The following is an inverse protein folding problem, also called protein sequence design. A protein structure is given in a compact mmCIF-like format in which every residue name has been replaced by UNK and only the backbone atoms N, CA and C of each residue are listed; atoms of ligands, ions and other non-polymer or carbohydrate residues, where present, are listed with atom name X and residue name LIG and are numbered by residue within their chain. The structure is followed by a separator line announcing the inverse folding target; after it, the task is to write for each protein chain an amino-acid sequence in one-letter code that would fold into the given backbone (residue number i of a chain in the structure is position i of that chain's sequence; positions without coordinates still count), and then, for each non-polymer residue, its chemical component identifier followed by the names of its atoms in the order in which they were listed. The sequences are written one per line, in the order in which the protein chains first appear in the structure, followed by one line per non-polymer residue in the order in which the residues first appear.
data_IF_261313044506
#
_entry.id   IF_261313044506
#
_cell.length_a   1.000
_cell.length_b   1.000
_cell.length_c   1.000
_cell.angle_alpha   90.00
_cell.angle_beta   90.00
_cell.angle_gamma   90.00
#
_symmetry.space_group_name_H-M   'P 1'
#
loop_
_entity.id
_entity.type
_entity.pdbx_description
1 polymer ?
#
# COMPACT_ATOMS: atom_id res chain seq x y z
N UNK A 1 54.81 -44.77 -28.35
CA UNK A 1 53.90 -43.23 -28.16
C UNK A 1 52.19 -44.04 -28.66
N UNK A 2 51.76 -44.10 -28.35
CA UNK A 2 50.54 -44.59 -28.04
C UNK A 2 49.56 -43.32 -27.50
N UNK A 3 49.50 -41.78 -27.59
CA UNK A 3 48.94 -40.81 -27.35
C UNK A 3 47.52 -40.76 -28.72
N UNK A 4 46.33 -40.63 -28.75
CA UNK A 4 45.42 -40.79 -29.27
C UNK A 4 44.89 -42.31 -29.65
N UNK A 5 43.77 -42.38 -28.76
CA UNK A 5 42.66 -43.66 -29.55
C UNK A 5 41.26 -43.53 -29.40
N UNK A 6 40.27 -44.39 -29.74
CA UNK A 6 39.08 -44.51 -29.15
C UNK A 6 38.96 -45.99 -28.51
N UNK A 7 38.26 -45.86 -27.85
CA UNK A 7 37.87 -47.43 -26.97
C UNK A 7 36.44 -47.33 -26.70
N UNK A 8 36.40 -48.55 -26.69
CA UNK A 8 34.85 -49.10 -26.51
C UNK A 8 34.86 -50.45 -25.81
N UNK A 9 34.73 -50.75 -24.24
CA UNK A 9 35.10 -51.76 -23.55
C UNK A 9 33.57 -52.59 -23.02
N UNK A 10 33.62 -53.64 -23.10
CA UNK A 10 32.90 -54.39 -22.58
C UNK A 10 33.31 -55.88 -21.08
N UNK A 11 32.57 -55.33 -20.10
CA UNK A 11 33.28 -56.61 -19.29
C UNK A 11 32.05 -56.87 -18.59
N UNK A 12 32.14 -58.15 -18.17
CA UNK A 12 31.14 -59.38 -17.88
C UNK A 12 32.04 -59.79 -16.74
N UNK A 13 32.95 -59.18 -15.46
CA UNK A 13 33.54 -59.84 -14.58
C UNK A 13 32.38 -59.38 -13.80
N UNK A 14 31.61 -60.49 -12.43
CA UNK A 14 30.39 -60.70 -11.51
C UNK A 14 31.23 -59.29 -11.29
N UNK A 15 30.23 -58.62 -11.01
CA UNK A 15 30.22 -57.17 -9.77
C UNK A 15 30.82 -55.93 -10.26
N UNK A 16 31.16 -56.59 -11.23
CA UNK A 16 32.51 -55.19 -11.86
C UNK A 16 31.79 -55.30 -13.55
N UNK A 17 30.97 -55.17 -13.91
CA UNK A 17 30.22 -55.03 -15.24
C UNK A 17 30.42 -53.77 -15.41
N UNK A 18 30.89 -53.46 -16.98
CA UNK A 18 30.94 -52.01 -17.59
C UNK A 18 31.19 -52.35 -19.08
N UNK A 19 30.16 -51.12 -19.20
CA UNK A 19 30.36 -50.76 -20.99
C UNK A 19 31.23 -49.52 -20.72
N UNK A 20 32.14 -49.56 -21.10
CA UNK A 20 32.97 -47.93 -21.39
C UNK A 20 33.12 -47.59 -22.66
N UNK A 21 32.71 -46.23 -23.09
CA UNK A 21 32.81 -45.81 -24.43
C UNK A 21 33.89 -44.50 -24.42
N UNK A 22 35.09 -44.27 -25.03
CA UNK A 22 35.77 -42.77 -25.56
C UNK A 22 36.12 -41.99 -26.71
N UNK A 23 35.38 -41.22 -27.04
CA UNK A 23 36.27 -40.72 -28.38
C UNK A 23 36.87 -39.60 -27.73
N UNK A 24 37.87 -39.67 -28.71
CA UNK A 24 39.32 -38.53 -28.72
C UNK A 24 39.47 -37.38 -28.92
N UNK A 25 37.96 -37.30 -30.00
CA UNK A 25 37.80 -35.96 -30.45
C UNK A 25 36.01 -35.32 -30.57
N UNK A 26 35.37 -36.43 -31.45
CA UNK A 26 33.98 -35.98 -31.36
C UNK A 26 33.10 -37.20 -31.17
N UNK A 27 32.53 -37.45 -30.66
CA UNK A 27 31.24 -38.51 -30.33
C UNK A 27 30.01 -37.54 -31.24
N UNK A 28 28.91 -38.47 -31.85
CA UNK A 28 27.87 -38.21 -32.26
C UNK A 28 26.97 -38.99 -32.77
N UNK A 29 25.72 -38.98 -32.19
CA UNK A 29 25.10 -39.94 -32.23
C UNK A 29 23.70 -39.74 -32.78
N UNK A 30 23.02 -40.41 -33.94
CA UNK A 30 22.30 -39.76 -34.63
C UNK A 30 20.72 -40.97 -34.86
N UNK A 31 19.82 -40.64 -34.16
CA UNK A 31 18.85 -41.39 -33.94
C UNK A 31 17.77 -40.84 -34.70
N UNK A 32 17.28 -41.70 -35.79
CA UNK A 32 15.74 -41.39 -36.61
C UNK A 32 14.13 -41.30 -36.25
N UNK A 33 14.54 -42.02 -34.98
CA UNK A 33 13.16 -42.75 -34.25
C UNK A 33 12.89 -42.86 -32.71
N UNK A 34 13.11 -43.31 -32.28
CA UNK A 34 13.08 -43.16 -30.63
C UNK A 34 14.67 -43.54 -30.17
N UNK A 35 14.93 -42.98 -28.53
CA UNK A 35 15.49 -42.94 -27.65
C UNK A 35 14.89 -42.92 -26.52
N UNK A 36 15.43 -44.52 -25.99
CA UNK A 36 15.10 -44.34 -24.11
C UNK A 36 16.29 -45.15 -23.60
N UNK A 37 16.53 -43.64 -22.73
CA UNK A 37 17.73 -44.66 -21.18
C UNK A 37 17.05 -44.34 -19.93
N UNK A 38 17.05 -45.45 -19.40
CA UNK A 38 16.94 -45.81 -17.73
C UNK A 38 17.94 -46.03 -17.02
N UNK A 39 18.38 -45.53 -15.72
CA UNK A 39 19.11 -45.47 -15.16
C UNK A 39 19.13 -45.66 -13.91
N UNK A 40 19.25 -46.91 -13.27
CA UNK A 40 18.34 -47.27 -11.70
C UNK A 40 19.41 -46.70 -10.65
N UNK A 41 20.25 -45.76 -10.71
CA UNK A 41 20.82 -45.20 -9.51
C UNK A 41 21.27 -44.15 -10.42
N UNK A 42 22.73 -43.24 -10.03
CA UNK A 42 23.07 -41.94 -10.44
C UNK A 42 23.16 -41.87 -11.86
N UNK A 43 22.94 -40.35 -12.49
CA UNK A 43 23.20 -39.83 -14.04
C UNK A 43 24.25 -38.70 -13.06
N UNK A 44 25.58 -38.76 -13.56
CA UNK A 44 26.55 -37.39 -13.08
C UNK A 44 26.93 -37.00 -15.03
N UNK A 45 26.32 -35.97 -15.29
CA UNK A 45 26.78 -35.17 -16.08
C UNK A 45 28.19 -34.00 -16.18
N UNK A 46 29.52 -33.72 -16.49
CA UNK A 46 30.01 -32.43 -17.02
C UNK A 46 30.59 -32.30 -18.34
N UNK A 47 29.67 -30.83 -18.48
CA UNK A 47 30.06 -30.49 -20.07
C UNK A 47 31.36 -28.83 -19.10
N UNK A 48 32.34 -28.93 -20.02
CA UNK A 48 32.72 -27.59 -19.50
C UNK A 48 33.12 -26.57 -20.46
N UNK A 49 32.60 -26.79 -21.69
CA UNK A 49 31.91 -25.86 -22.50
C UNK A 49 30.30 -25.34 -22.64
N UNK A 50 29.99 -25.33 -23.73
CA UNK A 50 28.57 -24.92 -23.68
C UNK A 50 27.47 -26.46 -23.70
N UNK A 51 26.37 -25.94 -23.42
CA UNK A 51 25.38 -27.18 -23.17
C UNK A 51 24.16 -26.52 -24.14
N UNK A 52 23.80 -26.78 -24.67
CA UNK A 52 22.19 -26.74 -26.09
C UNK A 52 21.47 -27.83 -25.99
N UNK A 53 19.91 -27.23 -25.61
CA UNK A 53 19.00 -28.22 -25.48
C UNK A 53 17.90 -27.72 -26.42
N UNK A 54 17.25 -28.35 -27.80
CA UNK A 54 16.10 -27.88 -28.33
C UNK A 54 15.29 -28.83 -28.70
N UNK A 55 13.90 -28.59 -27.71
CA UNK A 55 12.83 -29.49 -27.97
C UNK A 55 11.50 -28.68 -28.52
N UNK A 56 11.30 -28.63 -29.60
CA UNK A 56 10.12 -28.51 -30.54
C UNK A 56 8.83 -28.20 -30.43
N UNK A 57 8.54 -29.66 -29.67
CA UNK A 57 6.89 -29.73 -28.88
C UNK A 57 6.81 -29.71 -27.59
N UNK A 58 7.24 -30.27 -26.84
CA UNK A 58 6.87 -30.43 -25.42
C UNK A 58 7.94 -31.57 -24.23
N UNK A 59 8.17 -30.69 -23.45
CA UNK A 59 9.31 -30.66 -22.62
C UNK A 59 8.58 -30.63 -21.11
N UNK A 60 8.57 -32.37 -20.43
CA UNK A 60 8.05 -32.65 -19.23
C UNK A 60 9.52 -32.96 -18.03
N UNK A 61 9.47 -32.04 -17.16
CA UNK A 61 10.46 -32.84 -16.11
C UNK A 61 9.63 -33.19 -15.18
N UNK A 62 10.11 -33.85 -14.29
CA UNK A 62 9.58 -34.30 -12.74
C UNK A 62 10.73 -34.48 -12.01
N UNK A 63 10.11 -34.17 -10.79
CA UNK A 63 11.09 -34.23 -10.11
C UNK A 63 10.97 -34.06 -8.70
N UNK A 64 10.85 -35.52 -8.38
CA UNK A 64 10.70 -35.92 -6.76
C UNK A 64 10.69 -35.48 -5.58
N UNK A 65 12.34 -35.36 -5.64
CA UNK A 65 13.06 -34.89 -4.25
C UNK A 65 13.37 -33.39 -4.76
N UNK A 66 14.38 -32.90 -4.26
CA UNK A 66 15.30 -31.53 -4.66
C UNK A 66 15.54 -30.91 -5.82
N UNK A 67 15.05 -29.64 -6.69
CA UNK A 67 15.51 -29.28 -7.62
C UNK A 67 16.40 -28.15 -6.90
N UNK A 68 18.45 -27.80 -7.47
CA UNK A 68 18.50 -26.79 -7.01
C UNK A 68 19.38 -26.23 -8.03
N UNK A 69 19.55 -25.32 -8.53
CA UNK A 69 19.50 -24.00 -9.61
C UNK A 69 20.78 -23.31 -9.03
N UNK A 70 21.87 -22.97 -9.82
CA UNK A 70 23.02 -22.41 -9.52
C UNK A 70 23.48 -21.58 -10.80
N UNK A 71 23.26 -20.72 -10.74
CA UNK A 71 23.74 -19.63 -11.92
C UNK A 71 24.69 -18.87 -11.84
N UNK A 72 26.28 -18.30 -11.92
CA UNK A 72 26.96 -17.86 -11.98
C UNK A 72 26.97 -16.54 -12.42
N UNK A 73 26.19 -16.46 -13.41
CA UNK A 73 26.04 -15.17 -14.36
C UNK A 73 24.41 -14.96 -14.96
N UNK A 74 24.18 -14.11 -15.62
CA UNK A 74 22.84 -13.85 -16.10
C UNK A 74 21.46 -14.99 -15.97
N UNK A 75 20.37 -15.02 -15.50
CA UNK A 75 19.40 -15.92 -15.70
C UNK A 75 18.33 -15.43 -16.23
N UNK A 76 17.91 -15.64 -17.54
CA UNK A 76 16.71 -15.05 -18.26
C UNK A 76 15.99 -16.14 -18.85
N UNK A 77 14.85 -16.06 -18.74
CA UNK A 77 13.41 -16.87 -18.90
C UNK A 77 12.55 -15.99 -20.15
N UNK A 78 12.28 -16.40 -21.12
CA UNK A 78 11.52 -15.86 -21.80
C UNK A 78 10.30 -16.97 -21.99
N UNK A 79 9.01 -16.43 -21.96
CA UNK A 79 7.61 -17.19 -22.20
C UNK A 79 7.06 -16.37 -23.29
N UNK A 80 5.98 -16.81 -24.62
CA UNK A 80 5.42 -16.24 -24.74
C UNK A 80 4.34 -16.38 -25.05
N UNK A 81 3.45 -17.29 -24.07
CA UNK A 81 1.93 -17.49 -23.88
C UNK A 81 2.19 -16.91 -22.55
N UNK A 82 2.10 -17.90 -21.51
CA UNK A 82 1.82 -17.82 -19.83
C UNK A 82 2.71 -18.66 -19.47
N UNK A 83 2.88 -17.91 -17.90
CA UNK A 83 3.67 -18.70 -16.62
C UNK A 83 2.95 -18.58 -15.56
N UNK A 84 2.54 -19.90 -15.07
CA UNK A 84 2.13 -20.05 -14.04
C UNK A 84 3.32 -20.32 -12.71
N UNK A 85 2.57 -20.01 -11.49
CA UNK A 85 3.42 -20.21 -10.59
C UNK A 85 2.22 -20.95 -9.13
N UNK A 86 2.84 -22.33 -8.92
CA UNK A 86 2.37 -22.87 -7.87
C UNK A 86 3.44 -23.20 -6.61
N UNK A 87 2.79 -22.40 -5.18
CA UNK A 87 4.39 -23.03 -4.27
C UNK A 87 2.86 -23.38 -2.99
N UNK A 88 2.96 -24.71 -2.72
CA UNK A 88 2.63 -24.96 -1.32
C UNK A 88 2.59 -24.53 -0.40
N UNK A 89 4.05 -23.75 0.54
CA UNK A 89 4.23 -23.45 1.66
C UNK A 89 4.77 -22.34 1.53
N UNK A 90 5.88 -22.03 1.08
CA UNK A 90 6.62 -20.26 1.15
C UNK A 90 7.40 -19.77 -0.13
N UNK A 91 7.04 -18.71 -1.11
CA UNK A 91 7.70 -18.04 -1.39
C UNK A 91 8.69 -16.74 -1.09
N UNK A 92 9.68 -17.22 -1.40
CA UNK A 92 10.80 -15.77 -0.61
C UNK A 92 11.45 -15.49 -1.57
N UNK A 93 11.66 -14.11 -2.05
CA UNK A 93 12.37 -13.70 -3.25
C UNK A 93 13.39 -12.60 -2.62
N UNK A 94 14.81 -12.97 -2.82
CA UNK A 94 15.75 -12.01 -2.33
C UNK A 94 16.44 -11.58 -3.60
N UNK A 95 16.58 -9.61 -3.53
CA UNK A 95 16.85 -8.98 -4.48
C UNK A 95 18.40 -8.10 -3.86
N UNK A 96 19.51 -8.50 -4.56
CA UNK A 96 19.86 -7.36 -3.91
C UNK A 96 20.44 -5.88 -4.32
N UNK A 97 20.16 -5.71 -5.57
CA UNK A 97 20.14 -4.18 -6.22
C UNK A 97 18.65 -3.62 -6.45
N UNK A 98 18.16 -4.01 -7.85
CA UNK A 98 16.40 -3.29 -7.93
C UNK A 98 15.82 -4.60 -8.41
N UNK A 99 14.27 -4.79 -8.40
CA UNK A 99 12.85 -5.16 -8.90
C UNK A 99 12.23 -4.39 -9.16
N UNK A 100 12.44 -4.42 -10.67
CA UNK A 100 11.16 -3.73 -11.60
C UNK A 100 9.96 -4.40 -12.13
N UNK A 101 8.97 -4.57 -11.74
CA UNK A 101 7.85 -4.80 -12.45
C UNK A 101 6.81 -3.95 -13.38
N UNK A 102 6.62 -4.96 -14.64
CA UNK A 102 5.60 -4.22 -15.56
C UNK A 102 5.15 -4.68 -15.49
N UNK A 103 3.80 -4.48 -15.58
CA UNK A 103 1.85 -5.21 -15.97
C UNK A 103 1.81 -4.10 -16.79
N UNK A 104 1.14 -4.67 -18.21
CA UNK A 104 1.05 -4.27 -19.43
C UNK A 104 -0.61 -3.78 -18.97
N UNK A 105 -1.27 -4.96 -18.69
CA UNK A 105 -3.07 -4.68 -18.08
C UNK A 105 -3.65 -4.64 -16.98
N UNK A 106 -4.10 -5.71 -16.09
CA UNK A 106 -4.31 -5.68 -14.86
C UNK A 106 -3.63 -6.14 -13.99
N UNK A 107 -3.69 -6.03 -12.74
CA UNK A 107 -2.39 -6.34 -11.64
C UNK A 107 -3.96 -6.74 -10.78
N UNK A 108 -4.08 -7.92 -10.17
CA UNK A 108 -4.30 -7.90 -8.66
C UNK A 108 -3.46 -9.19 -7.72
N UNK A 109 -4.49 -8.47 -6.19
CA UNK A 109 -3.37 -9.26 -5.32
C UNK A 109 -4.34 -9.82 -4.27
N UNK A 110 -4.60 -11.24 -3.71
CA UNK A 110 -5.27 -11.62 -3.01
C UNK A 110 -4.42 -12.25 -1.77
N UNK A 111 -4.71 -11.78 -0.61
CA UNK A 111 -4.31 -12.61 0.43
C UNK A 111 -4.92 -12.34 1.83
N UNK A 112 -4.81 -13.83 1.99
CA UNK A 112 -5.62 -14.09 3.03
C UNK A 112 -5.47 -14.19 4.64
N UNK A 113 -4.01 -13.28 4.67
CA UNK A 113 -3.77 -12.99 6.16
C UNK A 113 -3.24 -12.27 5.80
N UNK A 114 -1.97 -10.98 6.84
CA UNK A 114 -1.52 -9.74 6.92
C UNK A 114 -0.98 -9.69 5.78
N UNK A 115 -0.80 -8.41 5.35
CA UNK A 115 0.25 -7.67 4.67
C UNK A 115 0.95 -6.88 5.18
N UNK A 116 2.33 -6.81 5.50
CA UNK A 116 3.04 -5.80 6.07
C UNK A 116 4.06 -4.99 5.05
N UNK A 117 4.29 -3.79 4.75
CA UNK A 117 5.07 -3.11 3.74
C UNK A 117 6.11 -2.35 4.74
N UNK A 118 7.24 -2.62 4.53
CA UNK A 118 8.37 -1.48 5.11
C UNK A 118 9.10 -0.84 3.84
N UNK A 119 8.80 0.12 3.84
CA UNK A 119 9.89 1.19 3.09
C UNK A 119 11.09 2.17 3.89
N UNK A 120 12.21 1.98 4.30
CA UNK A 120 13.42 2.45 4.57
C UNK A 120 13.54 3.83 4.03
N UNK A 121 13.28 4.00 2.57
CA UNK A 121 13.52 5.46 1.97
C UNK A 121 11.70 6.08 1.34
N UNK A 122 12.00 6.44 -0.25
CA UNK A 122 10.63 7.13 -0.46
C UNK A 122 9.65 6.26 -0.88
N UNK A 123 8.72 6.48 -0.30
CA UNK A 123 7.33 5.92 -0.99
C UNK A 123 6.72 6.70 -1.99
N UNK A 124 6.31 6.61 -3.58
CA UNK A 124 5.54 7.49 -4.34
C UNK A 124 5.06 6.66 -4.80
N UNK A 125 3.27 7.36 -5.05
CA UNK A 125 2.29 6.58 -5.61
C UNK A 125 1.61 7.78 -6.53
N UNK A 126 1.77 6.64 -7.94
CA UNK A 126 0.62 8.04 -8.86
C UNK A 126 -0.70 7.44 -9.54
N UNK A 127 -1.66 7.53 -9.27
CA UNK A 127 -2.92 7.04 -9.77
C UNK A 127 -3.67 7.71 -10.91
N UNK A 128 -3.64 7.49 -12.28
CA UNK A 128 -4.38 8.41 -13.08
C UNK A 128 -5.65 8.70 -13.32
N UNK A 129 -6.59 7.41 -12.37
CA UNK A 129 -7.55 7.22 -12.46
C UNK A 129 -8.47 7.44 -11.15
N UNK A 130 -9.29 6.65 -10.76
CA UNK A 130 -9.47 6.59 -9.66
C UNK A 130 -9.04 5.89 -8.33
N UNK A 131 -8.80 6.15 -6.95
CA UNK A 131 -8.65 5.45 -5.78
C UNK A 131 -9.52 5.43 -5.12
N UNK A 132 -9.88 4.11 -4.42
CA UNK A 132 -10.82 3.27 -3.65
C UNK A 132 -10.20 2.91 -2.07
N UNK A 133 -10.46 3.07 -1.29
CA UNK A 133 -9.96 2.64 0.43
C UNK A 133 -10.73 2.31 1.19
N UNK A 134 -11.52 0.73 1.48
CA UNK A 134 -12.56 0.61 2.18
C UNK A 134 -11.96 -0.55 3.31
N UNK A 135 -12.14 0.20 4.16
CA UNK A 135 -11.16 -0.18 5.87
C UNK A 135 -12.38 -0.25 6.55
N UNK A 136 -12.29 -2.19 7.09
CA UNK A 136 -13.66 -2.23 8.03
C UNK A 136 -12.94 -2.21 9.59
N UNK A 137 -11.75 -2.52 9.72
CA UNK A 137 -11.30 -1.90 10.90
C UNK A 137 -11.07 -0.72 11.05
N UNK A 138 -9.96 -0.29 12.06
CA UNK A 138 -9.31 0.75 12.19
C UNK A 138 -8.23 0.97 11.15
N UNK A 139 -8.32 2.76 11.14
CA UNK A 139 -7.44 3.53 10.16
C UNK A 139 -6.45 4.21 10.86
N UNK A 140 -5.12 4.13 11.53
CA UNK A 140 -4.60 4.74 11.80
C UNK A 140 -3.54 5.15 10.80
N UNK A 141 -2.89 6.80 11.11
CA UNK A 141 -2.10 7.37 10.32
C UNK A 141 -1.22 8.32 11.55
N UNK A 142 -0.04 8.39 10.93
CA UNK A 142 1.26 8.77 12.25
C UNK A 142 2.16 9.57 10.98
N UNK A 143 2.15 10.69 10.77
CA UNK A 143 3.18 11.39 9.52
C UNK A 143 3.86 12.40 11.31
N UNK A 144 5.14 12.17 11.13
CA UNK A 144 5.99 13.31 11.79
C UNK A 144 6.57 14.02 11.24
N UNK A 145 6.81 14.17 10.07
CA UNK A 145 6.68 15.69 9.22
C UNK A 145 5.49 16.70 8.78
N UNK A 146 5.04 17.22 8.10
CA UNK A 146 3.87 17.34 7.20
C UNK A 146 3.16 16.64 6.54
N UNK A 147 1.87 17.24 6.61
CA UNK A 147 0.90 16.83 5.82
C UNK A 147 0.18 17.37 5.05
N UNK A 148 0.29 17.38 3.75
CA UNK A 148 -0.16 18.48 2.78
C UNK A 148 -1.89 17.66 2.44
N UNK A 149 -2.44 18.34 2.14
CA UNK A 149 -3.58 17.56 1.22
C UNK A 149 -4.74 18.74 0.46
N UNK A 150 -4.03 18.53 -0.79
CA UNK A 150 -4.91 19.82 -1.85
C UNK A 150 -5.91 19.16 -2.88
N UNK A 151 -7.48 19.32 -2.37
CA UNK A 151 -8.09 18.62 -3.36
C UNK A 151 -8.64 19.85 -4.26
N UNK A 152 -8.80 19.70 -5.69
CA UNK A 152 -9.16 20.77 -6.40
C UNK A 152 -10.57 21.10 -5.99
N UNK A 153 -11.56 19.44 -5.90
CA UNK A 153 -12.91 19.79 -5.88
C UNK A 153 -13.71 19.96 -4.70
N UNK A 154 -14.11 18.93 -4.34
CA UNK A 154 -14.69 18.58 -2.78
C UNK A 154 -13.81 17.90 -1.75
N UNK A 155 -13.97 18.24 -0.86
CA UNK A 155 -13.44 17.46 0.39
C UNK A 155 -14.44 17.03 0.91
N UNK A 156 -15.05 16.14 1.58
CA UNK A 156 -16.34 15.75 2.53
C UNK A 156 -15.81 14.88 3.92
N UNK A 157 -15.60 14.97 5.08
CA UNK A 157 -15.72 14.69 6.28
C UNK A 157 -16.96 14.23 6.94
N UNK A 158 -17.24 13.28 7.26
CA UNK A 158 -18.15 12.45 8.02
C UNK A 158 -18.14 11.58 8.92
N UNK A 159 -18.68 11.66 10.39
CA UNK A 159 -18.11 10.88 11.35
C UNK A 159 -19.53 10.95 11.66
N UNK A 160 -19.94 9.11 12.44
CA UNK A 160 -21.19 9.28 13.15
C UNK A 160 -20.81 9.45 14.80
N UNK A 161 -20.10 9.41 14.97
CA UNK A 161 -19.62 9.73 16.61
C UNK A 161 -18.96 10.99 16.64
N UNK A 162 -17.76 11.56 16.65
CA UNK A 162 -17.12 12.05 16.79
C UNK A 162 -16.05 13.09 16.10
N UNK A 163 -15.44 14.21 15.39
CA UNK A 163 -14.58 14.82 15.07
C UNK A 163 -13.85 15.18 15.96
N UNK A 164 -12.54 14.96 16.11
CA UNK A 164 -11.45 15.95 16.95
C UNK A 164 -10.50 16.61 16.38
N UNK A 165 -10.70 17.58 16.54
CA UNK A 165 -9.14 18.64 15.37
C UNK A 165 -8.63 19.78 16.44
N UNK A 166 -7.14 19.06 16.84
CA UNK A 166 -6.13 19.76 18.11
C UNK A 166 -5.23 20.26 17.21
N UNK A 167 -4.84 21.41 17.33
CA UNK A 167 -3.13 22.39 17.37
C UNK A 167 -2.73 22.83 18.14
N UNK A 168 -1.44 22.74 18.50
CA UNK A 168 -0.73 23.42 19.75
C UNK A 168 -0.18 25.33 19.86
N UNK A 169 -0.79 25.51 18.25
CA UNK A 169 -0.52 26.19 17.50
C UNK A 169 -1.72 27.62 16.97
N UNK A 170 -1.98 26.89 16.06
CA UNK A 170 -2.85 27.36 15.19
C UNK A 170 -3.75 26.71 14.47
N UNK A 171 -5.11 26.62 14.26
CA UNK A 171 -6.58 26.50 13.32
C UNK A 171 -7.01 27.26 12.21
N UNK A 172 -6.10 28.10 11.27
CA UNK A 172 -6.88 28.15 10.44
C UNK A 172 -8.03 28.15 9.70
N UNK A 173 -9.02 28.68 9.53
CA UNK A 173 -10.03 28.10 8.63
C UNK A 173 -10.16 29.62 7.68
N UNK A 174 -10.48 29.68 6.60
CA UNK A 174 -10.83 30.93 5.56
C UNK A 174 -11.51 30.18 4.30
N UNK A 175 -12.68 30.89 3.78
CA UNK A 175 -13.42 30.76 2.43
C UNK A 175 -13.95 32.21 2.34
N UNK A 176 -13.46 32.36 0.94
CA UNK A 176 -13.84 33.60 0.36
C UNK A 176 -15.40 33.99 -0.25
N UNK A 177 -16.44 32.97 0.06
CA UNK A 177 -17.51 33.00 0.06
C UNK A 177 -18.24 33.06 1.27
N UNK A 178 -18.42 31.61 2.13
CA UNK A 178 -18.85 31.38 3.15
C UNK A 178 -18.31 30.37 4.22
N UNK A 179 -18.58 30.68 5.51
CA UNK A 179 -18.41 29.69 6.66
C UNK A 179 -19.45 29.33 7.27
N UNK A 180 -19.76 28.44 7.78
CA UNK A 180 -20.99 28.47 8.22
C UNK A 180 -20.62 26.73 9.50
N UNK A 181 -21.32 27.32 10.57
CA UNK A 181 -20.97 26.01 11.78
C UNK A 181 -22.70 25.78 12.24
N UNK A 182 -23.23 25.00 12.09
CA UNK A 182 -24.53 24.74 12.53
C UNK A 182 -24.22 23.76 13.62
N UNK A 183 -24.83 23.74 14.95
CA UNK A 183 -25.38 22.57 16.27
C UNK A 183 -27.09 22.97 16.61
N UNK A 184 -27.55 21.74 16.87
CA UNK A 184 -28.39 21.05 17.47
C UNK A 184 -29.15 21.59 18.86
N UNK A 185 -27.63 21.58 19.73
CA UNK A 185 -28.30 21.25 21.05
C UNK A 185 -27.08 22.92 21.36
N UNK A 186 -25.99 22.56 21.07
CA UNK A 186 -24.74 23.76 22.06
C UNK A 186 -23.69 23.86 20.76
N UNK A 187 -23.41 25.40 21.29
CA UNK A 187 -21.99 25.72 20.79
C UNK A 187 -21.42 26.70 21.32
N UNK A 188 -20.19 26.23 21.71
CA UNK A 188 -18.92 26.79 22.87
C UNK A 188 -18.12 27.88 22.06
N UNK A 189 -17.39 29.06 22.47
CA UNK A 189 -16.39 28.96 22.38
C UNK A 189 -15.68 29.74 23.49
N UNK A 190 -14.60 29.13 24.00
CA UNK A 190 -13.78 29.52 24.92
C UNK A 190 -12.03 30.15 24.48
N UNK A 191 -12.31 31.36 25.12
CA UNK A 191 -11.08 31.69 24.50
C UNK A 191 -10.50 32.76 25.57
N UNK A 192 -9.29 33.63 25.92
CA UNK A 192 -8.95 34.85 26.35
C UNK A 192 -9.53 36.23 25.80
N UNK A 193 -9.22 35.91 24.87
CA UNK A 193 -9.89 37.18 23.86
C UNK A 193 -11.05 36.21 22.33
N UNK A 194 -11.85 37.20 22.29
CA UNK A 194 -12.58 37.14 21.23
C UNK A 194 -12.91 37.87 20.59
N UNK A 195 -12.82 38.01 19.14
CA UNK A 195 -12.89 39.39 18.22
C UNK A 195 -13.85 38.87 16.81
N UNK A 196 -14.69 39.52 16.81
CA UNK A 196 -15.70 39.27 15.54
C UNK A 196 -16.29 40.78 15.19
N UNK A 197 -15.62 40.95 14.32
CA UNK A 197 -16.32 42.01 13.06
C UNK A 197 -16.44 41.57 11.52
N UNK A 198 -17.41 42.66 11.49
CA UNK A 198 -18.05 42.67 10.27
C UNK A 198 -18.01 44.17 9.62
N UNK A 199 -18.03 43.90 7.75
CA UNK A 199 -18.00 45.31 7.59
C UNK A 199 -19.47 46.11 7.02
N UNK A 200 -20.24 44.83 7.10
CA UNK A 200 -21.57 45.54 7.11
C UNK A 200 -22.42 45.27 8.22
N UNK A 201 -23.55 44.21 8.78
CA UNK A 201 -24.30 43.53 9.46
C UNK A 201 -24.04 42.49 10.41
N UNK A 202 -24.03 42.87 11.06
CA UNK A 202 -23.85 41.92 12.86
C UNK A 202 -24.43 41.02 13.14
N UNK A 203 -25.32 40.63 13.54
CA UNK A 203 -26.52 40.16 13.54
C UNK A 203 -26.32 38.83 14.39
N UNK A 204 -27.19 38.99 15.74
CA UNK A 204 -27.59 38.03 16.84
C UNK A 204 -28.89 38.24 17.09
N UNK A 205 -28.89 36.29 16.64
CA UNK A 205 -30.51 36.15 17.13
C UNK A 205 -30.62 35.18 17.94
N UNK A 206 -31.71 35.25 19.01
CA UNK A 206 -32.19 34.20 19.96
C UNK A 206 -33.70 34.35 20.07
N UNK A 207 -34.06 33.15 19.71
CA UNK A 207 -35.49 32.97 20.80
C UNK A 207 -36.20 33.03 21.89
N UNK A 208 -35.34 33.10 22.71
CA UNK A 208 -36.20 33.07 24.26
C UNK A 208 -35.67 34.72 24.61
N UNK A 209 -34.32 34.40 24.80
CA UNK A 209 -32.88 34.87 25.65
C UNK A 209 -31.70 35.58 25.27
N UNK A 210 -31.02 36.70 25.19
CA UNK A 210 -29.77 36.68 24.69
C UNK A 210 -28.88 37.63 26.06
N UNK A 211 -27.60 37.46 26.51
CA UNK A 211 -27.32 38.21 27.48
C UNK A 211 -25.50 38.01 27.20
N UNK A 212 -25.14 39.25 27.46
CA UNK A 212 -23.68 39.94 27.83
C UNK A 212 -23.53 40.14 29.31
N UNK A 213 -22.65 39.54 29.70
CA UNK A 213 -21.95 39.77 31.26
C UNK A 213 -20.56 40.08 31.57
N UNK A 214 -20.47 40.93 32.34
CA UNK A 214 -19.23 41.07 32.85
C UNK A 214 -19.01 41.14 34.34
N UNK A 215 -18.75 40.12 34.98
CA UNK A 215 -18.48 40.31 36.27
C UNK A 215 -20.30 39.94 36.87
N UNK A 216 -20.74 41.12 37.20
CA UNK A 216 -21.94 41.40 38.28
C UNK A 216 -22.61 42.08 37.21
N UNK A 217 -22.00 42.69 36.16
CA UNK A 217 -22.39 43.70 35.34
C UNK A 217 -23.51 42.56 34.08
N UNK A 218 -24.77 43.27 33.90
CA UNK A 218 -25.52 42.01 32.83
C UNK A 218 -26.06 43.19 31.81
N UNK A 219 -26.74 42.80 30.48
CA UNK A 219 -27.80 43.40 29.63
C UNK A 219 -27.99 41.72 28.84
N UNK A 220 -29.49 41.85 29.55
CA UNK A 220 -30.41 40.71 28.77
C UNK A 220 -31.29 41.17 28.27
N UNK A 221 -31.51 40.62 27.09
CA UNK A 221 -33.02 41.12 26.40
C UNK A 221 -34.20 39.92 25.84
N UNK A 222 -34.81 39.71 26.74
CA UNK A 222 -35.98 38.62 26.51
C UNK A 222 -37.05 39.16 25.30
N UNK A 223 -38.23 38.39 24.49
CA UNK A 223 -39.21 38.73 23.97
C UNK A 223 -39.85 40.22 24.05
N UNK A 224 -40.13 40.88 25.20
CA UNK A 224 -40.95 41.82 25.81
C UNK A 224 -40.20 42.26 26.67
N UNK A 225 -38.79 42.23 26.60
CA UNK A 225 -38.30 42.96 27.67
C UNK A 225 -36.61 43.08 27.50
N UNK A 226 -35.74 44.48 27.49
CA UNK A 226 -34.36 44.16 28.00
C UNK A 226 -34.20 45.12 29.27
N UNK A 227 -33.29 44.38 30.08
CA UNK A 227 -32.78 44.46 31.40
C UNK A 227 -31.14 45.29 31.46
N UNK A 228 -30.68 45.96 31.76
CA UNK A 228 -29.49 46.37 32.03
C UNK A 228 -29.21 46.81 33.53
N UNK A 229 -28.27 45.68 33.96
CA UNK A 229 -27.77 45.99 35.60
C UNK A 229 -26.06 46.37 35.59
N UNK A 230 -25.73 46.80 36.42
CA UNK A 230 -24.59 47.57 36.72
C UNK A 230 -24.53 48.42 38.48
N UNK A 231 -23.42 47.78 39.20
CA UNK A 231 -23.01 48.47 39.97
C UNK A 231 -24.51 48.57 41.14
N UNK A 232 -25.34 47.61 41.03
CA UNK A 232 -26.68 47.08 42.36
C UNK A 232 -27.46 48.04 41.68
N UNK A 233 -27.62 48.54 40.68
CA UNK A 233 -29.11 49.45 39.63
C UNK A 233 -29.43 48.83 38.39
N UNK A 234 -30.63 48.24 38.52
CA UNK A 234 -31.05 47.26 37.60
C UNK A 234 -32.33 48.50 36.80
N UNK A 235 -32.29 48.75 35.42
CA UNK A 235 -33.09 49.95 34.57
C UNK A 235 -33.98 48.34 33.45
N UNK A 236 -34.96 48.43 33.74
CA UNK A 236 -35.70 47.67 32.62
C UNK A 236 -36.53 48.72 31.43
N UNK A 237 -36.30 48.02 30.27
CA UNK A 237 -37.30 48.65 29.36
C UNK A 237 -38.13 47.56 28.83
N UNK A 238 -39.36 48.00 28.76
CA UNK A 238 -40.74 46.62 28.18
C UNK A 238 -41.30 47.86 27.60
N UNK A 239 -42.82 47.21 27.58
CA UNK A 239 -43.89 47.81 26.98
C UNK A 239 -44.87 49.00 27.36
N UNK A 240 -43.97 49.58 28.85
CA UNK A 240 -44.68 50.90 29.28
C UNK A 240 -43.75 51.43 29.03
N UNK A 241 -42.46 51.32 28.66
CA UNK A 241 -41.04 52.43 28.60
C UNK A 241 -40.53 52.36 29.63
N UNK A 242 -39.43 53.19 30.02
CA UNK A 242 -38.34 53.03 31.25
C UNK A 242 -38.73 52.94 32.56
N UNK A 243 -38.64 51.73 33.29
CA UNK A 243 -39.11 50.91 34.67
C UNK A 243 -37.39 51.56 35.92
#
# INVERSE_FOLDING_TARGET
MSCCYNELTLSNLKDNEEIYIRAQKDYNEYIKHNFSQTIHNNKDSKVEGSYTESITKYHKQEILGMKDVRVGGEYLTNVALSKDTIVGLSHTLNVGVDNKLRVAKDSSESIGGDKRVEIQGNYTESIQGDSSKNVKGNSVEVVEGDKDISINKKLNIQTQDEITIRSNDNIYMSSPQSLSLESDTNAVMVSDNISMIADSNYTLNANNEASIQVGESTITTKGDSVIIKAGGVEVIIDSKGLV
#
